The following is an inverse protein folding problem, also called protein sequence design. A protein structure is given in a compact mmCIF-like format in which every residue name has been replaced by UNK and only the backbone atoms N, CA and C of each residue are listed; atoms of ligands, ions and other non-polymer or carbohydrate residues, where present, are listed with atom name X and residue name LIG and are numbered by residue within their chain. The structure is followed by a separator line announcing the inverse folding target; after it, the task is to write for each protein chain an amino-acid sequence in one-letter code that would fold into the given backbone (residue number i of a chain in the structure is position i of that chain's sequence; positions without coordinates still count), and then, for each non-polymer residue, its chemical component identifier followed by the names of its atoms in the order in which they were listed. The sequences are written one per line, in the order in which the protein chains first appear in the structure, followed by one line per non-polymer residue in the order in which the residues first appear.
data_IF_650381439853
#
_entry.id   IF_650381439853
#
_cell.length_a   1.000
_cell.length_b   1.000
_cell.length_c   1.000
_cell.angle_alpha   90.00
_cell.angle_beta   90.00
_cell.angle_gamma   90.00
#
_symmetry.space_group_name_H-M   'P 1'
#
loop_
_entity.id
_entity.type
_entity.pdbx_description
1 polymer ?
#
# COMPACT_ATOMS: atom_id res chain seq x y z
N UNK A 1 -4.95 -0.71 -4.43
CA UNK A 1 -4.77 0.54 -4.72
C UNK A 1 -4.18 1.17 -5.83
N UNK A 2 -3.19 0.03 -6.53
CA UNK A 2 -2.18 -0.20 -7.56
C UNK A 2 -3.06 -0.34 -8.58
N UNK A 3 -4.09 -1.77 -7.93
CA UNK A 3 -4.98 -1.88 -9.43
C UNK A 3 -5.85 -1.38 -9.58
N UNK A 4 -6.43 0.05 -8.37
CA UNK A 4 -7.45 0.59 -9.01
C UNK A 4 -6.85 2.24 -9.94
N UNK A 5 -5.62 2.51 -9.34
CA UNK A 5 -5.49 2.91 -10.47
C UNK A 5 -5.04 2.93 -12.16
N UNK A 6 -4.53 1.39 -11.93
CA UNK A 6 -4.71 1.00 -13.22
C UNK A 6 -5.77 0.80 -13.67
N UNK A 7 -6.82 0.15 -12.81
CA UNK A 7 -8.43 0.79 -13.85
C UNK A 7 -8.82 1.57 -14.32
N UNK A 8 -8.85 2.50 -12.98
CA UNK A 8 -9.39 4.41 -13.80
C UNK A 8 -8.35 3.92 -14.90
N UNK A 9 -7.23 3.90 -14.96
CA UNK A 9 -6.38 4.42 -16.27
C UNK A 9 -6.74 3.89 -17.56
N UNK A 10 -7.13 2.83 -17.81
CA UNK A 10 -7.74 1.56 -18.36
C UNK A 10 -9.11 1.95 -18.92
N UNK A 11 -10.06 3.05 -18.31
CA UNK A 11 -11.55 3.26 -18.25
C UNK A 11 -12.03 1.98 -17.61
N UNK A 12 -11.84 1.52 -17.04
CA UNK A 12 -12.56 -0.10 -16.67
C UNK A 12 -12.85 -0.09 -15.20
N UNK A 13 -14.05 1.63 -14.91
CA UNK A 13 -14.41 1.15 -13.53
C UNK A 13 -15.40 0.69 -13.11
N UNK A 14 -15.53 -0.76 -12.94
CA UNK A 14 -16.55 -1.66 -12.17
C UNK A 14 -16.16 -2.65 -10.44
N UNK A 15 -16.54 -2.25 -9.54
CA UNK A 15 -16.75 -3.27 -8.79
C UNK A 15 -15.36 -3.38 -8.01
N UNK A 16 -15.08 -2.56 -6.82
CA UNK A 16 -13.75 -3.05 -6.03
C UNK A 16 -13.96 -2.01 -4.59
N UNK A 17 -14.89 -1.03 -4.38
CA UNK A 17 -14.79 -0.20 -3.00
C UNK A 17 -15.35 -1.26 -1.70
N UNK A 18 -16.47 -2.14 -2.10
CA UNK A 18 -16.48 -2.76 -0.47
C UNK A 18 -15.45 -3.70 0.12
N UNK A 19 -15.08 -4.53 -1.27
CA UNK A 19 -13.67 -5.46 -1.06
C UNK A 19 -12.75 -4.64 -0.15
N UNK A 20 -12.19 -3.54 -1.01
CA UNK A 20 -11.21 -2.89 -0.25
C UNK A 20 -11.16 -2.46 1.42
N UNK A 21 -12.59 -1.87 0.91
CA UNK A 21 -12.75 -1.44 2.09
C UNK A 21 -12.78 -2.42 3.91
N UNK A 22 -13.53 -3.35 3.37
CA UNK A 22 -13.41 -4.79 4.21
C UNK A 22 -11.63 -5.24 4.36
N UNK A 23 -10.73 -5.38 3.60
CA UNK A 23 -9.72 -5.88 2.97
C UNK A 23 -8.76 -5.02 4.25
N UNK A 24 -9.09 -3.36 3.92
CA UNK A 24 -8.69 -2.65 4.88
C UNK A 24 -8.90 -2.42 6.56
N UNK A 25 -9.77 -3.08 6.85
CA UNK A 25 -10.14 -2.99 8.35
C UNK A 25 -9.26 -4.73 8.41
N UNK A 26 -9.25 -5.57 8.27
CA UNK A 26 -8.86 -6.98 8.26
C UNK A 26 -6.91 -6.24 8.51
N UNK A 27 -6.31 -5.94 7.51
CA UNK A 27 -5.27 -5.49 7.79
C UNK A 27 -5.31 -4.28 8.84
N UNK A 28 -6.07 -3.24 9.12
CA UNK A 28 -5.99 -2.55 10.58
C UNK A 28 -5.81 -3.26 11.33
N UNK A 29 -6.41 -4.17 12.17
CA UNK A 29 -6.89 -5.22 13.19
C UNK A 29 -5.43 -6.41 13.17
N UNK A 30 -4.97 -6.68 12.08
CA UNK A 30 -3.66 -7.70 12.01
C UNK A 30 -2.49 -6.87 12.24
N UNK A 31 -2.62 -5.66 12.14
CA UNK A 31 -1.49 -4.31 12.48
C UNK A 31 -1.87 -4.10 13.61
N UNK A 32 -2.66 -3.44 14.45
CA UNK A 32 -3.04 -3.32 15.86
C UNK A 32 -2.60 -4.72 16.80
N UNK A 33 -2.28 -6.18 16.44
CA UNK A 33 -2.00 -6.98 16.90
C UNK A 33 -0.02 -7.24 16.88
N UNK A 34 0.20 -6.94 15.71
CA UNK A 34 1.66 -6.67 15.07
C UNK A 34 2.43 -5.78 16.03
N UNK A 35 2.03 -4.62 16.15
CA UNK A 35 2.05 -3.43 16.27
C UNK A 35 2.37 -3.96 18.32
N UNK A 36 2.23 -4.87 18.99
CA UNK A 36 2.16 -5.06 20.36
C UNK A 36 3.34 -6.05 20.23
N UNK A 37 3.94 -6.21 19.87
CA UNK A 37 5.07 -7.53 19.48
C UNK A 37 6.34 -6.89 18.65
N UNK A 38 6.16 -5.70 18.25
CA UNK A 38 7.53 -5.34 17.10
C UNK A 38 8.19 -4.51 17.84
N UNK A 39 9.54 -4.32 16.93
CA UNK A 39 10.34 -3.27 17.16
C UNK A 39 10.30 -1.87 16.95
N UNK A 40 10.41 -1.10 18.43
CA UNK A 40 10.49 0.40 18.06
C UNK A 40 10.66 0.93 16.50
N UNK A 41 11.61 0.47 16.08
CA UNK A 41 12.66 0.54 15.00
C UNK A 41 11.29 0.23 13.70
N UNK A 42 10.94 -1.09 13.46
CA UNK A 42 9.88 -1.71 12.49
C UNK A 42 8.94 -0.91 12.54
N UNK A 43 8.17 -0.28 13.62
CA UNK A 43 6.79 0.38 13.62
C UNK A 43 7.35 1.77 13.52
N UNK A 44 8.01 2.66 13.63
CA UNK A 44 8.61 3.59 12.93
C UNK A 44 8.80 3.72 11.48
N UNK A 45 9.34 2.61 10.46
CA UNK A 45 9.60 2.20 9.20
C UNK A 45 8.13 2.14 8.68
N UNK A 46 7.60 1.15 9.77
CA UNK A 46 5.92 1.19 9.21
C UNK A 46 4.94 2.10 9.31
N UNK A 47 5.35 2.96 10.03
CA UNK A 47 4.37 4.55 10.33
C UNK A 47 5.06 5.36 8.96
N UNK A 48 6.05 5.28 8.80
CA UNK A 48 6.93 6.20 7.55
C UNK A 48 5.82 5.62 6.43
N UNK A 49 6.10 3.94 6.31
CA UNK A 49 5.23 3.74 4.89
C UNK A 49 3.52 3.90 4.67
N UNK A 50 3.21 3.73 5.85
CA UNK A 50 1.92 3.71 5.85
C UNK A 50 1.19 5.48 5.65
N UNK A 51 2.14 6.70 6.35
CA UNK A 51 1.96 7.74 5.74
C UNK A 51 2.05 8.04 4.46
N UNK A 52 3.12 7.95 3.88
CA UNK A 52 3.35 7.91 2.40
C UNK A 52 2.42 7.09 1.41
N UNK A 53 1.85 6.15 1.64
CA UNK A 53 0.55 5.38 1.19
C UNK A 53 -0.49 6.28 1.70
N UNK A 54 -0.88 6.78 2.96
CA UNK A 54 -2.27 7.38 3.24
C UNK A 54 -2.50 8.52 1.80
N UNK A 55 -0.94 9.21 1.75
CA UNK A 55 -0.95 10.28 0.71
C UNK A 55 -1.18 10.23 -0.31
N UNK A 56 -0.42 8.91 -0.98
CA UNK A 56 -0.62 8.46 -2.40
C UNK A 56 -2.78 7.76 -2.67
N UNK A 57 -2.85 7.34 -1.76
CA UNK A 57 -4.22 6.89 -1.80
C UNK A 57 -5.03 8.25 -1.70
N UNK A 58 -4.83 9.49 -0.96
CA UNK A 58 -5.46 10.67 -1.39
C UNK A 58 -4.98 11.56 -2.17
N UNK A 59 -4.43 11.65 -2.77
CA UNK A 59 -4.05 12.04 -4.30
C UNK A 59 -4.68 11.20 -5.28
N UNK A 60 -4.92 9.84 -5.35
CA UNK A 60 -5.50 8.88 -6.05
C UNK A 60 -6.86 9.45 -6.07
N UNK A 61 -7.66 8.97 -4.85
CA UNK A 61 -9.17 9.65 -5.42
C UNK A 61 -9.47 11.26 -5.30
N UNK A 62 -8.58 11.65 -5.45
CA UNK A 62 -8.87 13.45 -5.86
C UNK A 62 -8.08 13.28 -7.43
N UNK A 63 -7.74 12.76 -8.33
CA UNK A 63 -7.48 12.18 -9.44
C UNK A 63 -8.73 11.25 -10.31
N UNK A 64 -9.17 10.82 -9.28
CA UNK A 64 -10.40 10.06 -9.82
C UNK A 64 -11.55 10.96 -9.63
N UNK A 65 -11.42 12.06 -9.17
CA UNK A 65 -12.68 12.90 -9.43
C UNK A 65 -12.63 13.66 -10.49
N UNK A 66 -11.40 13.87 -10.99
CA UNK A 66 -11.30 14.77 -12.52
C UNK A 66 -11.82 13.92 -13.32
N UNK A 67 -12.35 14.47 -14.78
CA UNK A 67 -12.95 14.25 -15.92
C UNK A 67 -11.34 13.90 -16.26
N UNK A 68 -12.28 13.07 -17.35
CA UNK A 68 -10.84 11.94 -18.30
C UNK A 68 -10.59 13.63 -19.20
N UNK A 69 -8.62 13.31 -19.20
CA UNK A 69 -8.07 14.44 -19.97
C UNK A 69 -6.27 13.66 -19.77
N UNK A 70 -5.95 14.10 -20.62
CA UNK A 70 -4.39 14.22 -20.74
C UNK A 70 -3.18 14.43 -19.80
N UNK A 71 -4.11 15.80 -18.90
CA UNK A 71 -3.53 15.87 -17.19
C UNK A 71 -3.93 15.13 -16.51
N UNK A 72 -5.63 14.44 -16.48
CA UNK A 72 -5.54 13.23 -15.61
C UNK A 72 -4.77 11.99 -15.59
N UNK A 73 -4.50 11.78 -16.81
CA UNK A 73 -3.51 10.79 -17.27
C UNK A 73 -2.26 10.74 -17.00
N UNK A 74 -1.54 12.08 -16.84
CA UNK A 74 -0.53 12.12 -16.45
C UNK A 74 0.23 12.19 -14.89
N UNK A 75 -1.20 12.85 -14.37
CA UNK A 75 -1.23 12.29 -12.37
C UNK A 75 -1.90 11.06 -12.22
N UNK A 76 -2.39 10.59 -12.95
CA UNK A 76 -2.38 9.19 -12.45
C UNK A 76 -0.79 8.31 -12.66
N UNK A 77 -0.09 8.62 -13.70
CA UNK A 77 1.29 8.14 -13.83
C UNK A 77 1.97 8.38 -12.76
N UNK A 78 2.07 9.45 -12.50
CA UNK A 78 2.80 9.90 -11.02
C UNK A 78 2.20 9.27 -9.89
N UNK A 79 0.76 9.32 -9.49
CA UNK A 79 0.55 8.40 -8.08
C UNK A 79 0.89 6.74 -8.69
N UNK A 80 0.95 6.17 -9.93
CA UNK A 80 1.57 4.62 -9.69
C UNK A 80 2.72 4.60 -9.49
N UNK A 81 3.88 5.86 -10.52
CA UNK A 81 5.66 5.93 -9.90
C UNK A 81 5.42 5.80 -8.22
N UNK A 82 4.55 6.54 -7.44
CA UNK A 82 4.29 6.91 -5.97
C UNK A 82 3.74 5.45 -5.40
N UNK A 83 3.64 4.70 -5.80
CA UNK A 83 2.74 3.63 -5.40
C UNK A 83 3.72 1.95 -5.53
N UNK A 84 4.11 1.70 -6.78
CA UNK A 84 5.30 1.02 -7.08
C UNK A 84 6.33 0.64 -5.82
N UNK A 85 7.31 1.53 -5.94
CA UNK A 85 8.11 1.72 -4.67
C UNK A 85 7.73 1.54 -3.14
N UNK A 86 6.28 1.98 -3.33
CA UNK A 86 5.37 1.69 -1.80
C UNK A 86 5.54 0.28 -1.61
N UNK A 87 5.06 -0.30 -2.60
CA UNK A 87 4.49 -1.56 -2.34
C UNK A 87 5.49 -2.77 -2.30
N UNK A 88 6.82 -2.30 -2.58
CA UNK A 88 8.00 -3.21 -2.43
C UNK A 88 8.69 -3.06 -1.11
N UNK A 89 8.27 -1.57 -0.56
CA UNK A 89 8.39 -1.22 0.83
C UNK A 89 7.75 -2.11 1.92
N UNK A 90 6.67 -2.08 1.54
CA UNK A 90 5.64 -2.95 2.42
C UNK A 90 5.90 -4.19 2.69
N UNK A 91 5.91 -4.82 1.25
CA UNK A 91 5.98 -6.59 1.52
C UNK A 91 7.39 -6.14 2.01
N UNK A 92 8.18 -5.98 1.82
CA UNK A 92 9.63 -5.75 2.77
C UNK A 92 9.78 -5.59 4.29
N UNK A 93 8.93 -4.95 5.06
CA UNK A 93 8.07 -4.44 6.03
C UNK A 93 7.70 -5.95 6.57
N UNK A 94 6.54 -6.78 6.17
CA UNK A 94 5.70 -7.68 6.14
C UNK A 94 6.75 -8.67 6.41
N UNK A 95 7.45 -9.22 5.85
CA UNK A 95 8.86 -9.83 5.53
C UNK A 95 9.61 -9.59 7.01
N UNK A 96 10.30 -8.56 7.65
CA UNK A 96 10.73 -8.12 8.81
C UNK A 96 9.92 -8.43 9.71
N UNK A 97 8.52 -8.06 9.34
CA UNK A 97 7.61 -8.08 11.07
C UNK A 97 7.59 -9.60 11.05
N UNK A 98 7.31 -10.73 10.19
CA UNK A 98 7.31 -11.90 10.00
C UNK A 98 7.90 -12.76 10.72
N UNK A 99 9.10 -12.21 10.57
CA UNK A 99 10.47 -12.69 11.27
C UNK A 99 10.91 -12.13 12.53
N UNK A 100 10.52 -10.99 13.18
CA UNK A 100 10.43 -10.85 14.54
C UNK A 100 9.25 -11.55 15.49
N UNK A 101 8.37 -11.44 14.69
CA UNK A 101 6.82 -12.31 15.36
C UNK A 101 7.24 -13.95 15.61
N UNK A 102 8.52 -14.51 15.09
CA UNK A 102 8.87 -16.24 14.57
C UNK A 102 7.28 -16.89 13.95
N UNK A 103 6.48 -15.91 13.10
CA UNK A 103 6.17 -16.74 12.36
C UNK A 103 6.39 -16.74 10.84
N UNK A 104 8.03 -16.29 10.68
CA UNK A 104 8.42 -17.23 9.79
C UNK A 104 9.89 -16.67 10.20
N UNK A 105 10.74 -18.09 9.73
CA UNK A 105 11.96 -18.20 10.04
C UNK A 105 13.01 -17.54 9.41
N UNK A 106 13.42 -17.29 8.20
CA UNK A 106 13.92 -16.98 7.19
C UNK A 106 13.09 -15.58 6.15
N UNK A 107 14.10 -14.63 5.79
CA UNK A 107 13.21 -13.70 5.00
C UNK A 107 13.09 -14.50 3.59
N UNK A 108 11.91 -13.77 2.89
CA UNK A 108 11.43 -14.60 2.08
C UNK A 108 12.85 -14.18 0.63
N UNK A 109 12.84 -15.68 -0.30
CA UNK A 109 14.06 -15.68 -1.47
C UNK A 109 14.26 -13.98 -1.97
N UNK A 110 13.38 -13.18 -2.12
CA UNK A 110 13.80 -12.02 -2.99
C UNK A 110 14.26 -11.00 -2.19
N UNK A 111 14.31 -10.83 -0.87
CA UNK A 111 14.87 -9.96 -0.15
C UNK A 111 16.15 -9.91 -0.29
N UNK A 112 16.92 -9.18 -0.76
CA UNK A 112 18.42 -8.18 -0.68
C UNK A 112 18.79 -7.40 0.44
N UNK A 113 19.40 -7.00 1.26
CA UNK A 113 19.79 -6.36 2.31
C UNK A 113 20.40 -5.02 1.71
#
# INVERSE_FOLDING_TARGET
MLAHAYALKLGSADTEAVEVSTARRAQRDARNEAQMIASEEVLTVENRVNLQLTFAYRHLMEVAREPESSARLTQLDHVIGLLDPLIEKLEHMQALMRVELGVAQELPVWYDP
#
